data_IF_107081380896
#
_entry.id   IF_107081380896
#
_cell.length_a   1.000
_cell.length_b   1.000
_cell.length_c   1.000
_cell.angle_alpha   90.00
_cell.angle_beta   90.00
_cell.angle_gamma   90.00
#
_symmetry.space_group_name_H-M   'P 1'
#
loop_
_entity.id
_entity.type
_entity.pdbx_description
1 polymer ?
#
# COMPACT_ATOMS: atom_id res chain seq x y z
N UNK A 1 -17.27 -6.08 -7.94
CA UNK A 1 -15.94 -6.13 -7.70
C UNK A 1 -15.03 -4.97 -8.39
N UNK A 2 -14.57 -4.31 -7.52
CA UNK A 2 -13.11 -3.50 -8.01
C UNK A 2 -12.69 -2.75 -6.82
N UNK A 3 -11.55 -3.15 -5.99
CA UNK A 3 -10.45 -2.26 -5.66
C UNK A 3 -9.09 -2.30 -6.25
N UNK A 4 -8.62 -1.16 -5.97
CA UNK A 4 -6.88 -0.72 -6.85
C UNK A 4 -6.14 -0.34 -5.54
N UNK A 5 -5.13 -1.05 -5.26
CA UNK A 5 -4.64 -0.06 -3.82
C UNK A 5 -3.13 0.28 -4.19
N UNK A 6 -3.04 1.67 -4.21
CA UNK A 6 -1.65 2.81 -4.57
C UNK A 6 -0.87 2.98 -3.30
N UNK A 7 -0.08 2.69 -3.15
CA UNK A 7 1.31 3.07 -2.09
C UNK A 7 1.88 3.99 -2.63
N UNK A 8 0.87 5.83 -1.60
CA UNK A 8 1.10 6.73 -2.13
C UNK A 8 2.26 7.25 -0.61
N UNK A 9 2.44 8.62 -0.70
CA UNK A 9 3.23 9.23 0.26
C UNK A 9 1.94 10.70 0.84
N UNK A 10 2.35 10.64 2.00
CA UNK A 10 2.19 12.24 2.67
C UNK A 10 3.48 12.31 3.78
N UNK A 11 3.72 13.26 3.97
CA UNK A 11 5.13 13.72 4.65
C UNK A 11 5.83 13.02 5.00
N UNK A 12 6.28 11.90 3.80
CA UNK A 12 7.28 11.20 3.73
C UNK A 12 6.90 9.83 4.46
N UNK A 13 5.51 9.52 4.76
CA UNK A 13 5.05 8.48 5.12
C UNK A 13 4.31 7.83 3.87
N UNK A 14 4.86 6.50 3.77
CA UNK A 14 3.92 5.18 3.01
C UNK A 14 3.07 5.57 3.59
N UNK A 15 1.67 5.82 2.39
CA UNK A 15 -0.04 5.21 3.38
C UNK A 15 -0.44 4.52 1.85
N UNK A 16 -1.24 3.45 1.98
CA UNK A 16 -1.48 2.58 1.24
C UNK A 16 -3.62 2.92 1.17
N UNK A 17 -3.77 3.33 0.01
CA UNK A 17 -5.14 4.58 -0.25
C UNK A 17 -5.47 2.93 -1.17
N UNK A 18 -7.15 2.98 -0.60
CA UNK A 18 -7.74 1.44 -1.37
C UNK A 18 -9.27 2.49 -2.55
N UNK A 19 -9.32 2.20 -3.49
CA UNK A 19 -10.33 2.52 -4.30
C UNK A 19 -11.06 1.22 -4.25
N UNK A 20 -12.17 1.73 -4.09
CA UNK A 20 -13.59 0.30 -4.50
C UNK A 20 -14.59 1.18 -4.97
N UNK A 21 -15.19 -0.06 -5.96
CA UNK A 21 -16.32 0.44 -6.50
C UNK A 21 -15.83 1.25 -7.67
N UNK A 22 -14.85 0.62 -8.30
CA UNK A 22 -14.16 1.67 -9.88
C UNK A 22 -15.11 1.07 -11.05
N UNK A 23 -15.51 2.23 -11.58
CA UNK A 23 -16.52 1.71 -13.01
C UNK A 23 -15.65 1.30 -14.32
N UNK A 24 -15.84 0.80 -14.85
CA UNK A 24 -15.24 0.13 -16.07
C UNK A 24 -14.70 1.13 -16.99
N UNK A 25 -15.13 2.30 -17.02
CA UNK A 25 -15.12 3.55 -17.50
C UNK A 25 -13.42 4.22 -17.29
N UNK A 26 -13.46 3.67 -16.16
CA UNK A 26 -12.10 4.62 -15.16
C UNK A 26 -10.74 3.39 -15.09
N UNK A 27 -11.28 2.36 -15.44
CA UNK A 27 -10.04 1.34 -16.36
C UNK A 27 -8.83 1.70 -15.89
N UNK A 28 -8.55 2.38 -17.91
CA UNK A 28 -7.72 2.96 -18.68
C UNK A 28 -7.18 4.10 -17.92
N UNK A 29 -7.52 5.07 -16.86
CA UNK A 29 -7.11 6.14 -16.28
C UNK A 29 -6.66 5.32 -15.12
N UNK A 30 -7.04 4.80 -14.00
CA UNK A 30 -6.18 3.75 -12.72
C UNK A 30 -5.17 2.89 -13.40
N UNK A 31 -5.25 2.15 -14.35
CA UNK A 31 -4.11 1.24 -15.50
C UNK A 31 -2.61 2.49 -15.45
N UNK A 32 -2.94 3.79 -16.28
CA UNK A 32 -2.15 4.58 -16.27
C UNK A 32 -1.49 5.16 -15.09
N UNK A 33 -2.25 5.52 -14.20
CA UNK A 33 -1.54 5.96 -12.68
C UNK A 33 -0.57 4.79 -12.04
N UNK A 34 -1.26 3.55 -12.46
CA UNK A 34 -0.39 2.16 -11.82
C UNK A 34 0.76 1.83 -12.53
N UNK A 35 0.57 2.23 -13.90
CA UNK A 35 2.13 1.86 -14.56
C UNK A 35 3.43 2.75 -14.54
N UNK A 36 2.69 4.27 -14.33
CA UNK A 36 3.23 5.19 -13.95
C UNK A 36 4.34 4.78 -12.62
N UNK A 37 3.55 4.60 -11.64
CA UNK A 37 3.79 3.92 -9.95
C UNK A 37 5.21 3.00 -10.94
N UNK A 38 4.83 1.80 -11.34
CA UNK A 38 5.57 1.00 -11.52
C UNK A 38 6.94 1.06 -12.20
N UNK A 39 6.80 2.08 -13.11
CA UNK A 39 7.68 2.12 -14.01
C UNK A 39 8.89 2.96 -12.63
N UNK A 40 8.67 4.13 -12.02
CA UNK A 40 9.26 4.50 -11.05
C UNK A 40 10.13 3.51 -10.35
N UNK A 41 9.09 2.47 -9.51
CA UNK A 41 9.83 1.77 -8.95
C UNK A 41 11.05 0.95 -9.75
N UNK A 42 10.40 0.47 -10.82
CA UNK A 42 11.33 -0.36 -11.80
C UNK A 42 12.87 0.44 -11.86
N UNK A 43 12.47 1.66 -12.26
CA UNK A 43 13.61 2.67 -12.26
C UNK A 43 14.61 2.48 -10.84
N UNK A 44 14.03 2.78 -9.96
CA UNK A 44 14.69 2.51 -8.24
C UNK A 44 15.81 1.39 -8.29
N UNK A 45 14.86 0.18 -8.59
CA UNK A 45 15.17 -1.21 -8.63
C UNK A 45 16.45 -1.14 -9.42
N UNK A 46 16.47 -0.47 -10.48
CA UNK A 46 17.34 -0.71 -11.81
C UNK A 46 18.64 0.40 -11.06
N UNK A 47 18.25 1.45 -10.63
CA UNK A 47 19.60 2.27 -10.30
C UNK A 47 19.86 1.57 -8.76
N UNK A 48 18.96 0.79 -7.80
CA UNK A 48 19.99 -0.13 -7.02
C UNK A 48 20.60 -0.93 -6.93
N UNK A 49 20.60 -1.89 -8.16
CA UNK A 49 21.10 -2.59 -8.56
C UNK A 49 22.50 -2.18 -9.39
N UNK A 50 22.79 -1.14 -9.96
CA UNK A 50 23.80 -0.21 -10.42
C UNK A 50 24.33 0.48 -9.53
N UNK A 51 23.90 1.13 -7.51
CA UNK A 51 24.44 1.78 -6.93
C UNK A 51 25.29 0.56 -5.96
N UNK A 52 24.85 -0.80 -5.82
CA UNK A 52 25.41 -1.93 -4.87
C UNK A 52 26.91 -2.49 -6.50
N UNK A 53 26.67 -2.12 -7.44
CA UNK A 53 27.46 -3.47 -8.50
C UNK A 53 29.14 -1.67 -8.15
N UNK A 54 29.12 -0.71 -8.02
CA UNK A 54 30.49 0.35 -7.75
C UNK A 54 31.02 -0.20 -6.64
N UNK A 55 30.32 -0.92 -5.44
CA UNK A 55 30.89 -1.64 -4.46
C UNK A 55 31.31 -3.21 -4.64
N UNK A 56 31.20 -3.83 -5.29
CA UNK A 56 31.64 -5.14 -6.43
C UNK A 56 30.71 -6.16 -6.07
N UNK A 57 29.06 -5.37 -5.66
CA UNK A 57 28.08 -6.61 -5.52
C UNK A 57 27.40 -6.34 -7.08
N UNK A 58 27.77 -7.19 -8.15
CA UNK A 58 27.54 -7.18 -9.49
C UNK A 58 26.24 -8.23 -9.45
N UNK A 59 24.94 -7.90 -9.75
CA UNK A 59 23.90 -8.44 -10.44
C UNK A 59 23.57 -7.78 -11.49
N UNK A 60 23.08 -8.55 -12.14
CA UNK A 60 22.00 -8.39 -13.47
C UNK A 60 20.52 -8.81 -12.85
N UNK A 61 20.38 -7.38 -13.77
CA UNK A 61 18.78 -6.91 -13.76
C UNK A 61 17.84 -7.98 -14.37
N UNK A 62 18.29 -7.91 -15.48
CA UNK A 62 17.35 -8.83 -16.76
C UNK A 62 17.45 -10.33 -16.00
N UNK A 63 18.55 -10.97 -15.70
CA UNK A 63 18.55 -12.19 -15.09
C UNK A 63 17.20 -12.53 -13.73
N UNK A 64 17.33 -11.12 -12.78
CA UNK A 64 16.26 -11.11 -11.88
C UNK A 64 14.92 -11.01 -12.14
N UNK A 65 14.65 -10.13 -13.57
CA UNK A 65 13.51 -9.68 -14.05
C UNK A 65 12.95 -11.58 -14.48
N UNK A 66 13.48 -11.83 -15.22
CA UNK A 66 13.33 -13.15 -15.62
C UNK A 66 12.88 -14.17 -14.38
N UNK A 67 13.24 -14.22 -13.48
CA UNK A 67 13.09 -15.19 -12.42
C UNK A 67 11.65 -15.16 -11.95
N UNK A 68 11.40 -13.68 -11.93
CA UNK A 68 10.15 -13.32 -11.71
C UNK A 68 9.04 -13.63 -12.06
N UNK A 69 7.87 -13.99 -11.39
CA UNK A 69 6.27 -14.86 -11.93
C UNK A 69 5.50 -13.61 -12.88
N UNK A 70 5.77 -12.76 -12.54
CA UNK A 70 4.97 -11.51 -13.53
C UNK A 70 5.87 -10.62 -14.18
N UNK A 71 6.92 -10.66 -14.05
CA UNK A 71 8.11 -9.72 -14.86
C UNK A 71 8.16 -8.48 -13.93
N UNK A 72 8.07 -8.25 -12.40
CA UNK A 72 8.04 -7.25 -11.91
C UNK A 72 9.13 -7.79 -11.01
N UNK A 73 10.26 -6.80 -10.89
CA UNK A 73 11.19 -6.98 -9.67
C UNK A 73 11.09 -5.87 -8.32
N UNK A 74 11.29 -6.41 -7.44
CA UNK A 74 11.18 -5.93 -6.01
C UNK A 74 12.20 -6.26 -5.32
N UNK A 75 12.30 -5.49 -4.04
CA UNK A 75 13.74 -5.17 -3.46
C UNK A 75 13.84 -7.06 -2.50
N UNK A 76 12.78 -7.63 -2.34
CA UNK A 76 12.98 -9.00 -2.28
C UNK A 76 13.73 -9.94 -3.08
N UNK A 77 12.92 -9.61 -4.65
CA UNK A 77 13.59 -10.47 -5.45
C UNK A 77 15.32 -9.76 -5.81
N UNK A 78 15.81 -8.86 -5.14
CA UNK A 78 17.58 -8.11 -5.49
C UNK A 78 18.52 -9.01 -4.14
N UNK A 79 17.21 -9.19 -2.99
CA UNK A 79 17.79 -9.40 -1.87
C UNK A 79 17.88 -10.98 -2.25
N UNK A 80 16.87 -12.00 -2.50
CA UNK A 80 17.09 -12.94 -2.72
C UNK A 80 18.57 -13.53 -3.62
N UNK A 81 18.79 -12.60 -5.21
CA UNK A 81 19.89 -12.69 -5.58
C UNK A 81 20.89 -12.43 -5.16
N UNK A 82 21.56 -11.31 -3.89
CA UNK A 82 22.24 -10.98 -3.18
C UNK A 82 22.70 -12.38 -2.44
N UNK A 83 21.79 -13.33 -2.02
CA UNK A 83 21.94 -14.33 -1.65
C UNK A 83 22.73 -15.22 -2.15
N UNK A 84 21.86 -15.09 -3.54
CA UNK A 84 22.08 -16.70 -4.51
C UNK A 84 23.24 -16.50 -4.62
N UNK A 85 24.43 -14.76 -4.95
CA UNK A 85 25.58 -15.05 -5.33
C UNK A 85 26.51 -14.75 -3.98
N UNK A 86 26.28 -15.54 -2.79
CA UNK A 86 27.09 -15.38 -1.65
C UNK A 86 27.63 -13.69 -1.12
N UNK A 87 26.64 -12.85 -1.21
CA UNK A 87 26.79 -11.62 -1.30
C UNK A 87 26.51 -11.65 0.31
N UNK A 88 25.60 -12.21 0.32
CA UNK A 88 24.56 -12.22 1.86
C UNK A 88 24.33 -13.33 2.56
N UNK A 89 24.20 -13.51 3.85
CA UNK A 89 23.81 -15.08 4.42
C UNK A 89 22.11 -14.86 4.07
N UNK A 90 21.34 -14.03 3.96
CA UNK A 90 20.04 -14.24 4.23
C UNK A 90 19.68 -13.12 3.37
N UNK A 91 17.98 -13.25 3.30
CA UNK A 91 17.86 -12.14 2.35
C UNK A 91 17.40 -11.12 4.18
N UNK A 92 16.96 -11.66 4.76
CA UNK A 92 17.32 -10.41 5.79
C UNK A 92 18.40 -9.87 6.44
N UNK A 93 19.88 -10.29 6.32
CA UNK A 93 20.56 -9.40 5.93
C UNK A 93 20.69 -8.61 4.69
N UNK A 94 20.54 -8.86 4.12
CA UNK A 94 20.17 -7.81 2.56
C UNK A 94 19.61 -6.79 3.13
N UNK A 95 18.37 -6.81 3.77
CA UNK A 95 17.40 -5.64 4.07
C UNK A 95 17.93 -5.15 5.17
N UNK A 96 19.11 -5.41 5.88
CA UNK A 96 19.86 -5.00 7.21
C UNK A 96 21.22 -4.02 6.95
N UNK A 97 21.42 -4.61 5.63
CA UNK A 97 23.31 -3.73 5.54
C UNK A 97 23.13 -3.27 4.25
N UNK A 98 22.05 -3.60 2.95
CA UNK A 98 22.43 -3.08 1.50
C UNK A 98 21.10 -2.33 1.12
N UNK A 99 19.82 -2.92 1.83
CA UNK A 99 18.42 -2.47 1.07
C UNK A 99 18.06 -1.32 1.35
N UNK A 100 18.27 -0.66 2.80
CA UNK A 100 17.94 0.23 3.65
C UNK A 100 18.81 2.01 2.57
N UNK A 101 17.45 2.46 2.51
CA UNK A 101 18.24 4.00 2.23
C UNK A 101 19.15 4.81 2.95
N UNK A 102 19.00 4.17 4.12
CA UNK A 102 20.72 4.70 4.79
C UNK A 102 21.62 4.36 4.70
N UNK A 103 22.01 3.51 3.70
CA UNK A 103 23.20 2.98 3.64
C UNK A 103 23.65 3.33 2.13
N UNK A 104 22.36 4.00 1.55
CA UNK A 104 23.00 4.90 0.16
C UNK A 104 22.56 4.41 -0.91
N UNK A 105 22.66 3.11 -1.29
CA UNK A 105 22.08 2.08 -2.58
C UNK A 105 20.62 2.51 -2.74
N UNK A 106 20.11 2.31 -2.27
CA UNK A 106 18.44 2.39 -2.05
C UNK A 106 17.82 3.70 -2.06
N UNK A 107 17.13 4.36 -3.48
CA UNK A 107 17.09 5.64 -3.41
C UNK A 107 15.31 5.78 -3.74
N UNK A 108 14.64 5.30 -3.02
CA UNK A 108 13.33 4.85 -2.80
C UNK A 108 12.11 5.91 -4.50
N UNK A 109 11.50 5.08 -4.71
CA UNK A 109 10.99 5.40 -5.97
C UNK A 109 10.16 6.57 -5.68
N UNK A 110 9.64 7.78 -6.36
CA UNK A 110 9.09 9.07 -6.20
C UNK A 110 7.69 8.19 -6.08
N UNK A 111 6.26 8.63 -5.11
CA UNK A 111 5.42 7.91 -5.05
C UNK A 111 4.51 9.02 -5.10
N UNK A 112 3.37 9.10 -5.90
CA UNK A 112 1.98 9.80 -6.16
C UNK A 112 1.59 10.49 -4.12
N UNK A 113 1.26 11.84 -4.11
CA UNK A 113 0.82 12.05 -2.99
C UNK A 113 -0.96 11.26 -3.01
N UNK A 114 -0.80 11.15 -1.53
CA UNK A 114 -1.82 10.39 -0.90
C UNK A 114 -3.37 11.35 -1.13
N UNK A 115 -2.62 12.27 -1.04
CA UNK A 115 -3.60 13.18 -1.40
C UNK A 115 -4.32 13.71 -2.70
N UNK A 116 -3.75 13.48 -3.84
CA UNK A 116 -3.41 13.44 -5.34
C UNK A 116 -4.75 12.27 -5.30
N UNK A 117 -4.23 11.01 -5.19
CA UNK A 117 -4.82 9.60 -5.04
C UNK A 117 -6.18 10.01 -4.73
N UNK A 118 -6.37 10.38 -3.68
CA UNK A 118 -7.85 10.31 -2.70
C UNK A 118 -8.51 11.27 -4.11
N UNK A 119 -8.42 12.65 -4.40
CA UNK A 119 -8.83 13.29 -5.11
C UNK A 119 -9.03 12.65 -6.80
N UNK A 120 -8.42 11.73 -7.17
CA UNK A 120 -8.56 10.86 -8.53
C UNK A 120 -9.65 10.13 -8.22
N UNK A 121 -10.00 8.99 -7.26
CA UNK A 121 -10.41 8.34 -6.89
C UNK A 121 -12.23 9.30 -6.71
N UNK A 122 -12.23 10.20 -5.78
CA UNK A 122 -13.28 11.15 -5.94
C UNK A 122 -13.70 11.18 -7.40
N UNK A 123 -13.17 12.17 -7.97
CA UNK A 123 -13.47 12.21 -9.71
C UNK A 123 -13.71 11.17 -10.24
N UNK A 124 -13.51 9.77 -9.94
CA UNK A 124 -14.19 8.45 -10.77
C UNK A 124 -15.32 8.01 -9.98
N UNK A 125 -15.83 8.50 -9.47
CA UNK A 125 -17.30 8.33 -8.28
C UNK A 125 -16.95 7.33 -7.51
N UNK A 126 -15.57 6.51 -7.30
CA UNK A 126 -14.98 5.96 -6.00
C UNK A 126 -15.26 6.05 -4.92
N UNK A 127 -15.39 4.99 -3.84
CA UNK A 127 -14.82 4.82 -2.89
C UNK A 127 -13.48 4.96 -2.50
N UNK A 128 -12.81 6.12 -1.64
CA UNK A 128 -11.48 5.57 -1.15
C UNK A 128 -11.53 6.12 0.05
N UNK A 129 -10.82 4.75 0.83
CA UNK A 129 -10.05 4.06 1.79
C UNK A 129 -8.99 4.22 2.34
N UNK A 130 -8.83 4.80 2.88
CA UNK A 130 -7.08 4.72 3.85
C UNK A 130 -7.18 3.44 4.91
N UNK A 131 -6.50 2.67 4.03
CA UNK A 131 -5.96 1.28 4.57
C UNK A 131 -5.02 1.42 5.89
N UNK A 132 -5.01 0.22 7.12
CA UNK A 132 -4.13 0.29 8.02
C UNK A 132 -3.45 1.22 8.72
N UNK A 133 -4.32 2.25 9.46
CA UNK A 133 -3.57 3.92 9.09
C UNK A 133 -2.78 3.34 10.37
N UNK A 134 -2.59 2.79 11.15
CA UNK A 134 -1.46 3.02 12.69
C UNK A 134 -0.21 2.56 11.76
N UNK A 135 -0.58 1.43 10.84
CA UNK A 135 1.19 1.14 10.82
C UNK A 135 2.39 1.68 10.28
N UNK A 136 1.51 3.44 9.57
CA UNK A 136 2.41 4.16 9.45
C UNK A 136 2.29 5.33 9.99
N UNK A 137 1.06 5.52 10.79
CA UNK A 137 1.27 6.63 11.42
C UNK A 137 0.85 6.63 13.23
N UNK A 138 1.02 7.45 13.64
CA UNK A 138 0.24 7.51 15.08
C UNK A 138 -0.61 8.35 14.78
N UNK A 139 -0.99 8.21 16.39
CA UNK A 139 -2.95 8.98 16.38
C UNK A 139 -2.45 10.83 16.19
N UNK A 140 -1.54 11.23 16.39
CA UNK A 140 -1.64 12.91 16.06
C UNK A 140 -1.22 13.08 14.66
N UNK A 141 -0.88 12.30 14.34
CA UNK A 141 -0.26 12.30 12.50
C UNK A 141 -1.48 11.92 11.58
N UNK A 142 -2.49 11.17 11.91
CA UNK A 142 -3.43 10.47 11.91
C UNK A 142 -4.46 11.74 11.96
N UNK A 143 -4.46 12.30 12.67
CA UNK A 143 -5.55 13.59 12.85
C UNK A 143 -4.91 14.41 12.61
N UNK A 144 -3.80 14.80 11.86
CA UNK A 144 -3.16 15.60 11.27
C UNK A 144 -3.91 15.93 9.42
N UNK A 145 -3.35 14.60 9.12
CA UNK A 145 -3.66 13.96 7.66
C UNK A 145 -5.29 14.17 7.45
N UNK A 146 -5.90 13.69 8.16
CA UNK A 146 -7.55 13.17 8.57
C UNK A 146 -8.35 14.32 7.52
N UNK A 147 -8.18 15.73 8.18
CA UNK A 147 -8.69 16.76 7.74
C UNK A 147 -8.74 17.13 6.24
N UNK A 148 -7.38 16.99 6.03
CA UNK A 148 -7.07 17.61 4.14
C UNK A 148 -7.19 16.51 3.78
N UNK A 149 -7.32 14.84 4.25
CA UNK A 149 -7.83 13.88 3.12
C UNK A 149 -9.19 14.55 3.07
N UNK A 150 -9.69 14.35 4.41
CA UNK A 150 -11.57 14.19 3.66
C UNK A 150 -11.90 15.76 3.24
N UNK A 151 -11.15 16.50 2.90
CA UNK A 151 -11.20 17.90 1.73
C UNK A 151 -11.04 17.35 0.43
N UNK A 152 -10.11 16.35 0.37
CA UNK A 152 -10.07 15.65 -0.73
C UNK A 152 -11.25 15.00 -1.36
N UNK A 153 -11.38 14.33 -0.33
CA UNK A 153 -12.77 13.16 -0.84
C UNK A 153 -13.04 11.88 -0.03
N UNK A 154 -11.64 11.57 1.03
CA UNK A 154 -11.54 10.53 1.64
C UNK A 154 -12.66 10.41 2.34
N UNK A 155 -13.88 9.00 2.26
CA UNK A 155 -14.58 8.51 2.23
C UNK A 155 -14.49 7.53 3.55
N UNK A 156 -13.84 6.74 4.02
CA UNK A 156 -13.61 5.73 4.84
C UNK A 156 -12.22 5.49 4.90
N UNK A 157 -12.31 4.92 6.31
CA UNK A 157 -10.82 4.23 6.86
C UNK A 157 -10.86 2.73 7.32
N UNK A 158 -9.64 1.87 7.37
CA UNK A 158 -9.58 0.71 7.73
C UNK A 158 -10.12 0.90 9.82
N UNK A 159 -10.95 0.51 10.09
CA UNK A 159 -11.01 0.55 11.59
C UNK A 159 -11.03 -1.21 11.80
N UNK A 160 -11.17 -1.90 10.96
CA UNK A 160 -11.00 -3.41 11.54
C UNK A 160 -10.07 -3.81 10.14
N UNK A 161 -8.61 -4.22 11.07
CA UNK A 161 -7.80 -4.95 10.30
C UNK A 161 -7.16 -6.03 11.12
N UNK A 162 -6.19 -6.98 10.21
CA UNK A 162 -5.62 -8.26 10.98
C UNK A 162 -5.15 -8.05 12.48
N UNK A 163 -3.93 -6.97 12.51
CA UNK A 163 -2.95 -6.78 13.15
C UNK A 163 -3.29 -5.79 13.85
N UNK A 164 -4.49 -5.22 13.90
CA UNK A 164 -5.25 -3.73 15.10
C UNK A 164 -5.28 -5.20 16.45
N UNK A 165 -4.96 -4.71 17.30
CA UNK A 165 -5.60 -4.80 18.46
C UNK A 165 -7.02 -4.42 19.07
N UNK A 166 -7.50 -4.87 19.95
CA UNK A 166 -9.08 -4.00 20.49
C UNK A 166 -8.87 -2.44 20.87
N UNK A 167 -7.52 -2.28 21.78
CA UNK A 167 -7.17 -0.55 22.19
C UNK A 167 -7.53 0.09 20.48
N UNK A 168 -6.46 -0.37 19.19
CA UNK A 168 -6.26 0.45 18.02
C UNK A 168 -7.44 0.28 17.04
N UNK A 169 -8.80 -0.98 17.21
CA UNK A 169 -9.73 -1.04 16.76
C UNK A 169 -10.62 -0.10 17.34
N UNK A 170 -10.61 0.28 18.38
CA UNK A 170 -11.86 0.99 19.54
C UNK A 170 -11.11 2.26 19.01
N UNK A 171 -10.22 2.80 18.90
CA UNK A 171 -9.31 3.89 18.68
C UNK A 171 -9.78 4.05 17.13
N UNK A 172 -9.34 3.53 16.18
CA UNK A 172 -10.07 3.43 15.05
C UNK A 172 -11.36 4.08 14.42
N UNK A 173 -12.44 3.16 15.42
CA UNK A 173 -13.66 3.66 15.09
C UNK A 173 -14.08 4.68 15.52
N UNK A 174 -13.53 5.19 16.90
CA UNK A 174 -13.30 6.24 17.18
C UNK A 174 -13.43 7.55 16.80
N UNK A 175 -12.27 6.87 15.67
CA UNK A 175 -11.63 8.74 14.81
C UNK A 175 -12.45 8.41 13.17
N UNK A 176 -13.45 7.20 13.09
CA UNK A 176 -14.16 7.12 12.07
C UNK A 176 -15.20 8.01 12.72
N UNK A 177 -15.81 7.78 13.90
CA UNK A 177 -16.90 8.66 13.99
C UNK A 177 -16.78 10.08 14.27
N UNK A 178 -15.41 10.32 15.12
CA UNK A 178 -15.30 11.90 15.34
C UNK A 178 -15.03 12.86 14.05
N UNK A 179 -14.27 12.23 12.69
CA UNK A 179 -14.61 13.04 11.22
C UNK A 179 -15.37 12.44 10.03
N UNK A 180 -16.29 11.90 10.96
CA UNK A 180 -17.74 11.56 9.60
C UNK A 180 -16.86 10.35 8.38
N UNK A 181 -16.18 9.59 9.08
CA UNK A 181 -15.81 8.89 8.16
C UNK A 181 -16.58 7.19 8.11
N UNK A 182 -16.71 6.96 6.98
CA UNK A 182 -17.27 5.54 6.97
C UNK A 182 -15.72 4.70 7.54
N UNK A 183 -16.83 3.48 8.42
CA UNK A 183 -15.87 2.41 8.54
C UNK A 183 -15.11 1.53 7.70
N UNK A 184 -14.34 1.27 7.39
CA UNK A 184 -14.00 -0.27 6.60
C UNK A 184 -13.11 -1.13 7.23
N UNK A 185 -12.75 -2.39 6.40
CA UNK A 185 -11.98 -3.70 6.92
C UNK A 185 -11.61 -4.45 5.88
N UNK A 186 -10.27 -5.02 6.24
CA UNK A 186 -9.43 -5.64 5.30
C UNK A 186 -8.77 -7.08 6.02
N UNK A 187 -8.38 -8.04 5.25
CA UNK A 187 -7.32 -9.01 6.12
C UNK A 187 -5.79 -8.61 5.72
N UNK A 188 -5.92 -7.57 4.64
CA UNK A 188 -4.45 -7.49 4.19
C UNK A 188 -3.65 -8.62 3.31
N UNK A 189 -4.72 -9.86 3.04
CA UNK A 189 -4.07 -10.90 2.37
C UNK A 189 -2.98 -10.92 1.39
N UNK A 190 -1.71 -11.35 1.29
CA UNK A 190 -1.18 -11.21 0.05
C UNK A 190 -0.91 -12.66 -0.73
N UNK A 191 -1.06 -13.48 0.07
CA UNK A 191 -1.04 -14.78 -0.46
C UNK A 191 0.27 -15.49 0.28
N UNK A 192 1.05 -16.11 -0.51
CA UNK A 192 2.43 -16.56 0.04
C UNK A 192 3.05 -15.66 0.34
N UNK A 193 3.32 -14.43 0.55
CA UNK A 193 3.86 -13.27 0.84
C UNK A 193 3.73 -12.98 2.80
N UNK A 194 2.48 -13.43 2.59
CA UNK A 194 1.92 -13.44 3.88
C UNK A 194 1.43 -14.61 4.45
N UNK A 195 1.82 -15.82 4.89
CA UNK A 195 1.39 -17.16 5.18
C UNK A 195 0.72 -17.07 5.89
N UNK A 196 0.44 -16.24 7.00
CA UNK A 196 -0.20 -16.08 7.89
C UNK A 196 -1.71 -15.55 7.78
N UNK A 197 -1.74 -14.34 7.07
CA UNK A 197 -3.07 -13.96 6.73
C UNK A 197 -4.09 -14.72 5.80
N UNK A 198 -4.91 -15.06 6.65
CA UNK A 198 -5.64 -15.72 5.49
C UNK A 198 -7.42 -14.45 4.98
N UNK A 199 -7.62 -14.88 3.54
CA UNK A 199 -8.89 -13.74 3.32
C UNK A 199 -9.89 -13.45 3.76
N UNK A 200 -10.41 -12.54 4.52
CA UNK A 200 -11.47 -12.19 5.23
C UNK A 200 -11.37 -12.74 6.34
N UNK A 201 -10.53 -13.34 7.21
CA UNK A 201 -10.35 -13.78 8.59
C UNK A 201 -9.43 -13.72 8.68
N UNK A 202 -7.98 -12.64 8.52
CA UNK A 202 -6.77 -12.34 8.88
C UNK A 202 -5.81 -13.34 9.57
N UNK A 203 -5.37 -13.13 11.21
CA UNK A 203 -5.36 -14.63 11.54
C UNK A 203 -6.20 -15.48 12.51
N UNK A 204 -7.54 -15.10 12.04
CA UNK A 204 -8.84 -15.96 12.85
C UNK A 204 -9.38 -14.95 13.99
N UNK A 205 -8.47 -13.83 13.40
CA UNK A 205 -9.39 -12.86 14.84
C UNK A 205 -10.19 -11.90 14.30
N UNK A 206 -9.98 -11.65 12.68
CA UNK A 206 -10.74 -10.84 12.17
C UNK A 206 -12.53 -11.27 11.92
N UNK A 207 -13.59 -10.27 12.18
CA UNK A 207 -14.58 -10.58 11.89
C UNK A 207 -15.22 -8.87 11.24
N UNK A 208 -15.52 -8.74 10.46
CA UNK A 208 -16.12 -7.29 10.06
C UNK A 208 -17.64 -7.07 9.70
N UNK A 209 -18.25 -6.69 10.27
CA UNK A 209 -19.82 -6.63 10.14
C UNK A 209 -20.33 -6.50 9.07
N UNK A 210 -21.32 -7.07 8.59
CA UNK A 210 -21.69 -7.10 7.41
C UNK A 210 -21.95 -5.37 6.94
N UNK A 211 -22.81 -4.62 8.04
CA UNK A 211 -23.25 -3.65 8.12
C UNK A 211 -22.07 -2.18 7.41
N UNK A 212 -20.88 -2.40 7.95
CA UNK A 212 -19.74 -1.94 7.05
C UNK A 212 -19.76 -1.64 5.66
N UNK A 213 -20.18 -2.99 4.81
CA UNK A 213 -19.80 -3.04 3.50
C UNK A 213 -21.47 -2.45 3.23
N UNK A 214 -22.35 -2.60 3.89
CA UNK A 214 -23.47 -1.79 3.40
C UNK A 214 -23.62 -0.29 2.97
N UNK A 215 -23.27 0.27 4.49
CA UNK A 215 -22.87 1.47 4.78
C UNK A 215 -21.76 2.00 3.71
N UNK A 216 -20.67 1.70 2.92
CA UNK A 216 -19.55 1.88 1.74
C UNK A 216 -20.57 1.60 0.47
N UNK A 217 -21.37 0.41 0.17
CA UNK A 217 -22.14 0.52 -0.61
C UNK A 217 -22.99 1.58 -1.06
N UNK A 218 -24.09 1.86 0.27
CA UNK A 218 -24.92 3.04 0.38
C UNK A 218 -24.11 4.39 -0.11
N UNK A 219 -23.26 4.90 0.64
CA UNK A 219 -22.49 5.69 0.27
C UNK A 219 -22.06 5.74 -1.59
N UNK A 220 -21.77 4.83 -1.65
CA UNK A 220 -21.12 4.82 -3.39
C UNK A 220 -22.45 4.96 -3.90
N UNK A 221 -23.77 4.50 -4.09
CA UNK A 221 -25.24 4.64 -4.32
C UNK A 221 -25.56 6.06 -4.62
N UNK A 222 -25.34 6.99 -3.47
CA UNK A 222 -25.68 8.15 -3.22
C UNK A 222 -24.95 9.16 -4.04
N UNK A 223 -23.87 8.97 -4.64
CA UNK A 223 -22.83 9.43 -5.49
C UNK A 223 -22.82 9.64 -6.51
N UNK A 224 -24.40 8.36 -6.99
CA UNK A 224 -24.88 8.42 -8.54
C UNK A 224 -26.25 9.48 -8.66
N UNK A 225 -26.39 10.36 -7.90
CA UNK A 225 -27.72 10.68 -7.71
C UNK A 225 -27.24 12.61 -7.46
#
# INVERSE_FOLDING_TARGET
RLCSSDLTEYNSKQLHIVGLFIKKENYSDITEIMAESQKLKEESNKLLVKNLAKDGYILDYDEIKSSTVDGFVNRANIAAALMQKGYVSSVKEAFQTLLMSKFGYYVPPKRPSSLYIIERLKGFGSISVLAHPFLNMNEDELREFLPKAKACGLNATEAYYSLFDKAETELAEKICDEYGLLKSGGSDFHGATKPDISLGVGKGNLAIPTEIYKNLANCYHNFRL
#
